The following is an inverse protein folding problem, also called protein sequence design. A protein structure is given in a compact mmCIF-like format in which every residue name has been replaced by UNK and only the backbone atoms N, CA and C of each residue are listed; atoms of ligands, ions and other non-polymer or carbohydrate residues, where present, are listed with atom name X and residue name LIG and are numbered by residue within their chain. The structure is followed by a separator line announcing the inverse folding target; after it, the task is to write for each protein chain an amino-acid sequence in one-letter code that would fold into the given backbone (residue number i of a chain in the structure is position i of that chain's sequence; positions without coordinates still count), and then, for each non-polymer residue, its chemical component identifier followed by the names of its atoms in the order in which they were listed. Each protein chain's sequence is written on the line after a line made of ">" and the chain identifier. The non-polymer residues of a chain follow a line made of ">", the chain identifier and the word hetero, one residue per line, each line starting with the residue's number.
data_IF_924668842012
#
_entry.id   IF_924668842012
#
_cell.length_a   1.000
_cell.length_b   1.000
_cell.length_c   1.000
_cell.angle_alpha   90.00
_cell.angle_beta   90.00
_cell.angle_gamma   90.00
#
_symmetry.space_group_name_H-M   'P 1'
#
loop_
_entity.id
_entity.type
_entity.pdbx_description
1 polymer ?
#
# COMPACT_ATOMS: atom_id res chain seq x y z
N UNK A 1 -3.92 -8.59 -11.12
CA UNK A 1 -4.95 -9.94 -10.71
C UNK A 1 -6.28 -9.76 -11.28
N UNK A 2 -6.69 -11.31 -11.35
CA UNK A 2 -8.61 -11.32 -11.71
C UNK A 2 -8.75 -12.40 -10.49
N UNK A 3 -10.32 -11.85 -10.12
CA UNK A 3 -11.48 -12.52 -9.40
C UNK A 3 -11.12 -14.00 -9.33
N UNK A 4 -10.42 -14.59 -10.38
CA UNK A 4 -10.27 -16.00 -10.82
C UNK A 4 -9.14 -16.48 -9.77
N UNK A 5 -8.07 -15.93 -9.25
CA UNK A 5 -6.91 -16.11 -8.95
C UNK A 5 -6.88 -15.52 -7.54
N UNK A 6 -7.80 -14.44 -7.04
CA UNK A 6 -7.89 -13.35 -6.37
C UNK A 6 -7.37 -14.13 -5.11
N UNK A 7 -8.15 -15.19 -4.71
CA UNK A 7 -8.34 -15.56 -3.17
C UNK A 7 -7.18 -16.60 -3.07
N UNK A 8 -6.37 -17.48 -4.13
CA UNK A 8 -5.09 -18.32 -3.75
C UNK A 8 -3.94 -17.96 -4.07
N UNK A 9 -4.01 -16.26 -4.35
CA UNK A 9 -3.17 -15.37 -4.51
C UNK A 9 -2.86 -14.48 -2.98
N UNK A 10 -4.02 -14.40 -2.18
CA UNK A 10 -3.76 -13.57 -1.21
C UNK A 10 -3.86 -14.67 0.03
N UNK A 11 -4.58 -15.65 -0.12
CA UNK A 11 -4.13 -16.58 0.71
C UNK A 11 -2.99 -17.13 0.85
N UNK A 12 -1.86 -17.36 0.16
CA UNK A 12 -0.78 -17.32 0.19
C UNK A 12 0.05 -15.92 1.10
N UNK A 13 -0.42 -15.04 0.86
CA UNK A 13 0.39 -13.70 0.84
C UNK A 13 0.15 -13.43 2.65
N UNK A 14 -1.11 -14.16 3.08
CA UNK A 14 -1.99 -14.26 4.29
C UNK A 14 -1.22 -15.15 5.24
N UNK A 15 -0.84 -16.43 4.55
CA UNK A 15 0.32 -17.19 5.20
C UNK A 15 1.43 -16.96 5.52
N UNK A 16 2.04 -15.70 4.93
CA UNK A 16 2.99 -15.66 4.63
C UNK A 16 3.13 -13.97 5.81
N UNK A 17 2.16 -13.88 6.34
CA UNK A 17 2.15 -12.71 7.05
C UNK A 17 1.57 -11.75 7.00
N UNK A 18 1.28 -11.20 5.32
CA UNK A 18 0.31 -10.17 5.22
C UNK A 18 -0.76 -9.67 5.69
N UNK A 19 -1.09 -8.50 6.46
CA UNK A 19 -2.30 -8.31 7.11
C UNK A 19 -3.03 -7.52 6.33
N UNK A 20 -2.56 -6.48 5.31
CA UNK A 20 -3.35 -5.58 4.73
C UNK A 20 -2.87 -6.04 2.69
N UNK A 21 -4.06 -5.78 2.39
CA UNK A 21 -4.21 -6.38 0.83
C UNK A 21 -4.71 -5.23 0.08
N UNK A 22 -4.11 -4.72 -0.88
CA UNK A 22 -5.27 -4.02 -1.47
C UNK A 22 -4.87 -4.70 -3.17
N UNK A 23 -6.08 -3.92 -3.67
CA UNK A 23 -6.40 -4.56 -5.32
C UNK A 23 -6.38 -2.96 -5.93
N UNK A 24 -5.54 -3.25 -7.07
CA UNK A 24 -5.30 -1.91 -8.14
C UNK A 24 -6.82 -1.89 -8.89
N UNK A 25 -7.48 -0.55 -8.71
CA UNK A 25 -8.37 -0.46 -9.48
C UNK A 25 -8.09 -0.03 -10.85
N UNK A 26 -7.04 0.10 -11.48
CA UNK A 26 -6.87 -0.68 -13.08
C UNK A 26 -6.44 -2.43 -13.03
N UNK A 27 -6.65 -3.19 -12.48
CA UNK A 27 -6.65 -4.84 -12.58
C UNK A 27 -7.85 -5.14 -13.38
N UNK A 28 -8.20 -6.18 -14.23
CA UNK A 28 -9.94 -6.64 -14.68
C UNK A 28 -10.73 -6.65 -13.22
N UNK A 29 -11.81 -6.49 -13.14
CA UNK A 29 -13.13 -6.56 -12.24
C UNK A 29 -12.46 -6.22 -10.70
N UNK A 30 -11.90 -5.76 -10.18
CA UNK A 30 -11.43 -4.99 -9.28
C UNK A 30 -12.19 -4.94 -7.83
N UNK A 31 -13.34 -4.54 -8.26
CA UNK A 31 -14.60 -4.31 -7.68
C UNK A 31 -14.94 -5.92 -6.85
N UNK A 32 -14.90 -6.98 -7.75
CA UNK A 32 -15.70 -8.36 -7.65
C UNK A 32 -14.52 -8.74 -6.59
N UNK A 33 -13.19 -8.71 -6.94
CA UNK A 33 -11.94 -9.05 -6.76
C UNK A 33 -11.82 -8.40 -4.91
N UNK A 34 -12.02 -7.21 -4.58
CA UNK A 34 -12.10 -6.85 -3.49
C UNK A 34 -13.46 -7.24 -2.77
N UNK A 35 -14.48 -7.28 -3.36
CA UNK A 35 -15.74 -8.23 -2.55
C UNK A 35 -15.63 -9.52 -2.19
N UNK A 36 -15.02 -10.82 -3.32
CA UNK A 36 -14.65 -11.90 -2.58
C UNK A 36 -13.76 -11.97 -1.74
N UNK A 37 -12.34 -10.94 -1.52
CA UNK A 37 -11.65 -10.82 -0.22
C UNK A 37 -11.87 -10.46 0.95
N UNK A 38 -13.05 -9.55 1.16
CA UNK A 38 -13.40 -9.00 1.85
C UNK A 38 -14.66 -9.84 2.43
N UNK A 39 -15.42 -10.79 2.22
CA UNK A 39 -16.20 -11.78 2.09
C UNK A 39 -15.60 -13.04 2.69
N UNK A 40 -13.75 -13.40 2.24
CA UNK A 40 -13.19 -14.34 2.43
C UNK A 40 -13.11 -13.85 4.02
N UNK A 41 -11.70 -13.10 3.94
CA UNK A 41 -10.91 -12.76 5.01
C UNK A 41 -11.81 -12.21 6.13
N UNK A 42 -12.68 -11.77 5.98
CA UNK A 42 -13.50 -10.70 7.14
C UNK A 42 -12.56 -9.51 7.52
N UNK A 43 -12.59 -9.88 8.75
CA UNK A 43 -11.76 -8.73 9.88
C UNK A 43 -10.49 -9.44 10.37
N UNK A 44 -10.01 -10.41 9.84
CA UNK A 44 -8.12 -10.78 9.66
C UNK A 44 -7.30 -10.10 9.04
N UNK A 45 -7.55 -9.75 7.92
CA UNK A 45 -6.87 -9.07 6.92
C UNK A 45 -7.49 -7.55 7.15
N UNK A 46 -7.04 -6.36 6.03
CA UNK A 46 -7.47 -5.32 6.17
C UNK A 46 -7.43 -5.24 4.35
N UNK A 47 -8.54 -5.79 4.06
CA UNK A 47 -8.82 -5.29 2.30
C UNK A 47 -8.81 -4.30 1.95
N UNK A 48 -8.24 -3.06 0.83
CA UNK A 48 -8.36 -2.27 -0.07
C UNK A 48 -8.21 -2.14 -1.27
N UNK A 49 -8.35 -0.91 -2.05
CA UNK A 49 -8.26 -0.63 -3.40
C UNK A 49 -6.95 0.56 -3.44
N UNK A 50 -5.93 0.05 -4.44
CA UNK A 50 -5.12 1.05 -4.93
C UNK A 50 -5.54 1.83 -6.45
N UNK A 51 -4.75 2.74 -6.56
CA UNK A 51 -4.68 3.26 -7.89
C UNK A 51 -6.31 4.23 -7.51
N UNK A 52 -6.46 4.77 -7.13
CA UNK A 52 -8.36 5.25 -5.96
C UNK A 52 -7.65 6.68 -6.81
N UNK A 53 -8.41 7.32 -7.93
CA UNK A 53 -7.83 8.96 -8.66
C UNK A 53 -9.16 9.38 -8.65
N UNK A 54 -10.39 8.99 -8.00
CA UNK A 54 -11.69 9.26 -8.27
C UNK A 54 -12.75 9.04 -7.21
N UNK A 55 -14.11 10.56 -7.05
CA UNK A 55 -14.93 10.00 -6.04
C UNK A 55 -16.01 9.01 -6.35
N UNK A 56 -16.41 8.43 -7.85
CA UNK A 56 -16.99 7.59 -7.95
C UNK A 56 -16.18 5.87 -7.22
N UNK A 57 -14.75 6.07 -7.68
CA UNK A 57 -13.83 4.64 -6.97
C UNK A 57 -14.17 4.80 -5.39
N UNK A 58 -14.10 5.31 -4.90
CA UNK A 58 -14.35 5.82 -3.23
C UNK A 58 -15.84 5.03 -3.28
N UNK A 59 -16.76 5.69 -3.58
CA UNK A 59 -18.18 4.93 -3.30
C UNK A 59 -18.04 3.67 -3.20
N UNK A 60 -17.58 3.31 -4.80
CA UNK A 60 -17.99 1.99 -5.24
C UNK A 60 -16.65 1.06 -4.04
N UNK A 61 -15.25 1.25 -3.75
CA UNK A 61 -14.76 0.74 -2.51
C UNK A 61 -14.99 -0.09 -1.13
N UNK A 62 -16.27 1.54 -1.11
CA UNK A 62 -16.69 1.16 0.16
C UNK A 62 -18.08 0.34 0.21
N UNK A 63 -18.72 0.36 -0.49
CA UNK A 63 -19.68 -0.32 -0.91
C UNK A 63 -19.45 -2.02 -0.70
N UNK A 64 -18.42 -1.58 -1.37
CA UNK A 64 -17.31 -3.66 -1.68
C UNK A 64 -17.14 -3.86 -0.23
N UNK A 65 -17.26 -3.22 0.50
CA UNK A 65 -16.43 -3.45 2.32
C UNK A 65 -14.94 -3.38 2.56
N UNK A 66 -14.52 -2.52 1.25
CA UNK A 66 -13.09 -2.35 1.31
C UNK A 66 -12.60 -0.88 2.81
N UNK A 67 -11.86 -1.19 3.05
CA UNK A 67 -11.08 -0.60 4.53
C UNK A 67 -10.29 0.46 4.29
N UNK A 68 -9.42 0.41 3.14
CA UNK A 68 -8.15 1.10 2.32
C UNK A 68 -8.76 1.78 1.61
N UNK A 69 -8.22 2.95 1.22
CA UNK A 69 -7.96 3.23 0.00
C UNK A 69 -6.25 4.15 -0.19
N UNK A 70 -5.81 3.49 -1.21
CA UNK A 70 -4.28 3.89 -1.63
C UNK A 70 -4.25 4.81 -2.87
N UNK A 71 -3.72 5.92 -3.14
CA UNK A 71 -3.90 7.03 -4.23
C UNK A 71 -2.60 6.98 -4.52
N UNK A 72 -1.91 7.11 -6.15
CA UNK A 72 -1.12 7.56 -6.42
C UNK A 72 -0.57 9.03 -6.68
N UNK A 73 -1.15 9.57 -6.09
CA UNK A 73 -1.33 10.88 -6.04
C UNK A 73 -1.84 11.73 -4.74
N UNK A 74 -1.81 12.96 -4.44
CA UNK A 74 -2.37 13.71 -3.60
C UNK A 74 -3.45 14.65 -3.90
N UNK A 75 -4.58 14.17 -4.14
CA UNK A 75 -6.15 14.60 -3.60
C UNK A 75 -6.46 14.83 -3.04
N UNK A 76 -6.90 16.71 -2.15
CA UNK A 76 -7.63 17.27 -0.88
C UNK A 76 -9.06 16.42 -1.00
N UNK A 77 -10.01 16.83 -2.24
CA UNK A 77 -11.01 16.04 -2.10
C UNK A 77 -11.12 14.45 -2.28
N UNK A 78 -10.20 13.60 -2.73
CA UNK A 78 -10.57 12.65 -2.41
C UNK A 78 -9.99 12.22 -1.06
N UNK A 79 -9.39 11.98 -0.83
CA UNK A 79 -8.62 11.99 0.80
C UNK A 79 -9.67 12.53 1.63
N UNK A 80 -10.65 14.15 1.50
CA UNK A 80 -11.25 14.23 2.28
C UNK A 80 -12.94 12.98 2.33
N UNK A 81 -12.90 12.59 1.08
CA UNK A 81 -14.04 11.62 0.70
C UNK A 81 -13.94 10.63 1.44
N UNK A 82 -12.79 10.09 1.17
CA UNK A 82 -12.36 8.68 1.74
C UNK A 82 -13.00 9.04 3.05
N UNK A 83 -11.95 9.60 3.82
CA UNK A 83 -11.90 9.56 5.32
C UNK A 83 -13.46 10.03 5.48
N UNK A 84 -14.55 10.78 5.04
CA UNK A 84 -15.88 10.72 4.72
C UNK A 84 -16.53 9.01 4.85
N UNK A 85 -16.04 8.42 4.08
CA UNK A 85 -16.51 6.71 4.10
C UNK A 85 -16.04 6.25 5.17
N UNK A 86 -14.95 6.49 6.18
CA UNK A 86 -14.44 5.43 7.18
C UNK A 86 -13.34 4.88 6.94
N UNK A 87 -12.98 5.08 5.67
CA UNK A 87 -11.60 4.63 5.05
C UNK A 87 -10.44 4.78 5.69
N UNK A 88 -9.51 4.11 5.46
CA UNK A 88 -8.28 4.74 6.02
C UNK A 88 -7.53 4.88 4.33
N UNK A 89 -6.15 6.33 4.71
CA UNK A 89 -6.15 7.00 3.03
C UNK A 89 -4.96 7.37 3.18
N UNK A 90 -3.72 6.64 2.24
CA UNK A 90 -2.92 6.95 1.83
C UNK A 90 -2.66 6.96 1.04
N UNK A 91 -2.61 8.68 0.65
CA UNK A 91 -2.33 9.05 -0.61
C UNK A 91 -0.65 9.39 -0.99
N UNK A 92 -0.56 9.16 -2.32
CA UNK A 92 0.61 9.48 -2.62
C UNK A 92 1.39 10.85 -3.10
N UNK A 93 2.28 11.22 -2.46
CA UNK A 93 3.57 12.37 -2.11
C UNK A 93 4.73 11.91 -2.78
N UNK A 94 5.75 13.18 -3.34
CA UNK A 94 6.93 13.20 -3.54
C UNK A 94 7.48 14.30 -3.01
N UNK A 95 6.45 15.76 -2.32
CA UNK A 95 7.09 16.85 -2.21
C UNK A 95 6.67 17.40 -0.75
N UNK A 96 7.66 17.62 -0.04
CA UNK A 96 6.74 17.88 1.55
C UNK A 96 5.23 18.82 1.35
N UNK A 97 5.45 20.00 0.35
CA UNK A 97 4.15 20.66 0.11
C UNK A 97 2.83 19.38 0.23
N UNK A 98 2.93 18.44 -0.87
CA UNK A 98 2.05 17.34 -0.90
C UNK A 98 2.01 16.86 0.23
N UNK A 99 3.03 16.71 0.54
CA UNK A 99 2.45 15.61 1.95
C UNK A 99 1.88 16.76 2.97
N UNK A 100 2.46 18.09 3.48
CA UNK A 100 1.21 18.92 4.50
C UNK A 100 -0.06 19.03 4.45
N UNK A 101 -0.33 19.01 2.86
CA UNK A 101 -1.44 19.17 2.29
C UNK A 101 -2.24 18.08 2.58
N UNK A 102 -2.16 16.50 2.47
CA UNK A 102 -2.42 15.24 2.46
C UNK A 102 -3.03 15.16 3.80
N UNK A 103 -1.88 15.89 4.62
CA UNK A 103 -2.02 15.27 6.60
C UNK A 103 -3.05 16.35 6.76
N UNK A 104 -3.00 17.68 6.23
CA UNK A 104 -4.35 18.47 6.84
C UNK A 104 -5.58 17.68 6.51
N UNK A 105 -5.19 17.43 5.20
CA UNK A 105 -6.92 16.50 4.69
C UNK A 105 -7.13 15.55 5.59
N UNK A 106 -6.26 14.79 6.58
CA UNK A 106 -6.90 13.81 7.72
C UNK A 106 -6.33 12.64 6.61
N UNK A 107 -5.34 12.43 6.03
CA UNK A 107 -4.58 10.82 5.59
C UNK A 107 -3.76 10.41 6.96
N UNK A 108 -4.08 9.25 6.73
CA UNK A 108 -3.68 8.71 8.32
C UNK A 108 -2.39 7.84 7.82
N UNK A 109 -1.60 7.76 6.54
CA UNK A 109 -0.47 7.42 6.01
C UNK A 109 -0.30 8.39 5.31
N UNK A 110 1.61 8.16 4.30
CA UNK A 110 1.56 8.68 3.40
C UNK A 110 2.65 7.96 2.66
N UNK A 111 2.43 7.78 0.69
CA UNK A 111 2.84 6.63 0.24
C UNK A 111 3.74 7.81 -0.70
N UNK A 112 5.20 7.31 -0.37
CA UNK A 112 6.27 8.21 -0.96
C UNK A 112 6.23 7.51 -2.35
N UNK A 113 5.95 7.91 -3.06
CA UNK A 113 5.73 7.60 -5.14
C UNK A 113 6.16 8.07 -6.09
N UNK A 114 7.03 7.68 -7.03
CA UNK A 114 7.33 6.84 -7.14
C UNK A 114 8.39 6.59 -6.01
N UNK A 115 8.97 5.74 -5.93
CA UNK A 115 10.21 5.72 -4.89
C UNK A 115 11.21 5.71 -5.77
N UNK A 116 11.45 4.81 -6.21
CA UNK A 116 12.63 4.74 -7.44
C UNK A 116 13.06 6.39 -8.08
N UNK A 117 12.27 7.25 -7.94
CA UNK A 117 12.97 8.85 -7.95
C UNK A 117 13.15 9.44 -6.98
N UNK A 118 12.72 8.70 -5.57
CA UNK A 118 12.84 9.24 -3.83
C UNK A 118 13.76 8.66 -3.38
N UNK A 119 14.76 8.40 -3.54
CA UNK A 119 16.18 7.04 -2.64
C UNK A 119 15.56 7.81 -1.34
N UNK A 120 16.22 7.15 -0.46
CA UNK A 120 16.27 6.70 0.99
C UNK A 120 16.82 8.11 1.78
N UNK A 121 17.71 8.68 1.00
CA UNK A 121 17.92 10.34 1.30
C UNK A 121 16.66 11.42 1.37
N UNK A 122 15.85 11.27 0.34
CA UNK A 122 14.84 11.79 0.37
C UNK A 122 13.83 11.37 1.20
N UNK A 123 13.32 10.61 1.87
CA UNK A 123 12.70 10.13 2.68
C UNK A 123 13.34 10.45 4.05
N UNK A 124 14.49 10.61 4.47
CA UNK A 124 15.47 10.90 5.39
C UNK A 124 14.69 12.41 5.46
N UNK A 125 14.89 13.57 4.34
CA UNK A 125 14.88 14.48 4.76
C UNK A 125 13.46 15.04 4.73
N UNK A 126 12.55 14.50 4.25
CA UNK A 126 10.63 14.28 4.16
C UNK A 126 10.99 14.35 6.19
N UNK A 127 10.85 13.04 6.51
CA UNK A 127 11.41 12.58 8.07
C UNK A 127 11.26 13.92 8.93
N UNK A 128 12.54 14.62 8.34
CA UNK A 128 13.14 15.62 9.42
C UNK A 128 12.20 17.00 9.18
N UNK A 129 11.19 16.94 8.68
CA UNK A 129 10.47 18.29 9.27
C UNK A 129 8.62 17.81 8.92
N UNK A 130 8.38 16.45 8.82
CA UNK A 130 7.00 16.10 8.83
C UNK A 130 7.25 15.55 10.15
N UNK A 131 5.81 15.54 10.77
CA UNK A 131 4.95 14.97 11.95
C UNK A 131 5.61 13.67 11.95
N UNK A 132 5.86 13.42 13.35
CA UNK A 132 6.61 11.85 13.71
C UNK A 132 5.77 10.92 13.75
N UNK A 133 4.32 11.15 14.06
CA UNK A 133 3.40 10.58 14.08
C UNK A 133 2.81 9.86 12.78
N UNK A 134 2.80 10.64 11.95
CA UNK A 134 2.71 10.06 10.34
C UNK A 134 3.48 9.18 9.63
N UNK A 135 3.20 8.34 9.28
CA UNK A 135 3.56 6.82 8.60
C UNK A 135 3.95 7.33 7.66
N UNK A 136 5.19 7.05 7.05
CA UNK A 136 5.40 7.16 5.54
C UNK A 136 6.02 5.57 4.26
N UNK A 137 5.00 5.34 3.80
CA UNK A 137 5.10 4.10 3.27
C UNK A 137 5.78 4.32 1.75
N UNK A 138 7.57 4.12 1.33
CA UNK A 138 7.82 3.50 -0.33
C UNK A 138 7.10 3.03 -0.86
N UNK A 139 7.34 3.18 -2.12
CA UNK A 139 5.76 2.62 -2.79
C UNK A 139 6.53 2.87 -4.23
N UNK A 140 6.85 1.56 -4.93
CA UNK A 140 7.75 2.20 -6.10
C UNK A 140 9.29 1.08 -6.74
N UNK A 141 9.63 0.67 -7.32
CA UNK A 141 10.43 -0.65 -7.42
C UNK A 141 11.45 -1.08 -6.27
N UNK A 142 10.49 -0.90 -4.68
CA UNK A 142 10.50 -1.79 -3.63
C UNK A 142 11.50 -2.97 -4.13
N UNK A 143 12.29 -3.92 -3.94
CA UNK A 143 12.80 -5.13 -3.33
C UNK A 143 13.74 -5.69 -2.15
N UNK A 144 13.89 -6.92 -1.67
CA UNK A 144 13.80 -7.32 -0.78
C UNK A 144 15.40 -6.36 0.12
N UNK A 145 15.92 -6.13 -0.55
CA UNK A 145 17.78 -5.78 -0.98
C UNK A 145 17.54 -4.14 -0.61
N UNK A 146 16.66 -3.23 -0.98
CA UNK A 146 16.09 -2.16 -1.01
C UNK A 146 15.63 -1.59 0.29
N UNK A 147 15.43 -2.80 1.20
CA UNK A 147 13.98 -2.52 1.99
C UNK A 147 14.95 -1.50 3.39
N UNK A 148 16.53 -2.43 3.78
CA UNK A 148 17.09 -2.42 5.15
C UNK A 148 17.35 -0.38 4.53
N UNK A 149 17.67 0.23 3.78
CA UNK A 149 17.85 1.48 3.40
C UNK A 149 17.33 2.38 3.84
N UNK A 150 15.73 1.78 3.30
CA UNK A 150 14.42 3.09 3.56
C UNK A 150 14.10 3.01 4.85
N UNK A 151 14.46 1.55 5.36
CA UNK A 151 14.06 1.60 6.87
C UNK A 151 14.68 2.76 7.79
N UNK A 152 16.57 2.39 7.47
CA UNK A 152 17.22 3.70 8.70
C UNK A 152 16.90 4.97 8.01
N UNK A 153 16.54 4.73 6.97
CA UNK A 153 16.05 6.62 6.49
C UNK A 153 14.74 7.08 7.47
N UNK A 154 13.77 5.92 8.26
CA UNK A 154 12.65 6.15 8.88
C UNK A 154 11.94 5.77 7.82
N UNK A 155 11.72 4.97 6.69
CA UNK A 155 10.18 3.96 6.36
C UNK A 155 9.48 3.33 7.86
N UNK A 156 8.44 4.05 7.89
CA UNK A 156 7.42 3.14 8.49
C UNK A 156 6.68 1.64 7.99
N UNK A 157 7.02 1.62 6.95
CA UNK A 157 6.10 0.12 6.26
C UNK A 157 6.91 0.16 4.73
N UNK A 158 6.23 -0.46 3.81
CA UNK A 158 6.25 -0.38 2.25
C UNK A 158 5.39 -0.85 1.40
N UNK A 159 4.78 -0.64 0.10
CA UNK A 159 4.29 -0.78 -0.79
C UNK A 159 5.24 -1.44 -1.94
N UNK A 160 4.41 -3.16 -1.72
CA UNK A 160 4.86 -3.98 -2.41
C UNK A 160 4.12 -3.92 -3.57
N UNK A 161 4.30 -4.12 -5.31
CA UNK A 161 4.13 -4.37 -6.20
C UNK A 161 4.56 -5.17 -7.25
N UNK A 162 5.22 -4.83 -8.24
CA UNK A 162 5.53 -5.58 -9.19
C UNK A 162 7.05 -6.82 -8.91
N UNK A 163 7.14 -6.25 -8.02
CA UNK A 163 8.86 -7.94 -6.97
C UNK A 163 7.93 -8.51 -6.16
N UNK A 164 6.41 -8.54 -6.17
CA UNK A 164 6.01 -9.25 -5.44
C UNK A 164 4.73 -10.52 -6.44
N UNK A 165 4.00 -9.78 -6.66
CA UNK A 165 3.17 -10.22 -7.73
C UNK A 165 2.95 -9.73 -9.05
N UNK A 166 2.81 -10.72 -10.62
CA UNK A 166 2.89 -9.99 -11.78
C UNK A 166 1.96 -11.19 -11.99
N UNK A 167 0.79 -10.90 -12.86
CA UNK A 167 0.01 -11.34 -13.93
C UNK A 167 0.51 -12.32 -14.25
N UNK A 168 0.05 -13.72 -14.07
CA UNK A 168 0.40 -15.13 -14.67
C UNK A 168 1.46 -15.67 -13.97
N UNK A 169 1.67 -15.14 -12.42
CA UNK A 169 2.54 -16.10 -11.73
C UNK A 169 2.26 -16.75 -11.11
N UNK A 170 2.63 -18.11 -10.48
CA UNK A 170 1.90 -19.32 -9.14
C UNK A 170 1.33 -18.69 -8.00
N UNK A 171 0.98 -19.62 -7.17
CA UNK A 171 0.95 -18.93 -6.01
C UNK A 171 2.28 -19.94 -5.10
N UNK A 172 3.39 -20.36 -5.74
CA UNK A 172 4.47 -20.77 -5.19
C UNK A 172 5.25 -19.69 -4.88
N UNK A 173 5.52 -19.29 -6.80
CA UNK A 173 6.17 -18.02 -6.76
C UNK A 173 5.72 -16.65 -6.19
N UNK A 174 4.77 -16.40 -5.91
CA UNK A 174 4.22 -15.44 -4.49
C UNK A 174 4.40 -15.56 -3.30
N UNK A 175 4.57 -16.82 -3.07
CA UNK A 175 4.99 -17.34 -1.69
C UNK A 175 6.23 -17.13 -1.27
N UNK A 176 7.04 -17.47 -2.59
CA UNK A 176 8.83 -17.24 -2.27
C UNK A 176 9.08 -16.11 -2.38
N UNK A 177 8.73 -14.93 -3.17
CA UNK A 177 8.35 -13.67 -3.38
C UNK A 177 8.17 -12.88 -1.96
N UNK A 178 7.44 -13.23 -1.18
CA UNK A 178 6.51 -12.73 0.24
C UNK A 178 7.95 -13.30 1.19
N UNK A 179 8.01 -14.74 1.21
CA UNK A 179 9.46 -15.20 2.10
C UNK A 179 10.25 -13.27 1.83
N UNK A 180 11.06 -13.84 0.67
CA UNK A 180 12.16 -12.81 0.23
C UNK A 180 12.20 -11.31 1.19
N UNK A 181 10.57 -10.89 0.85
CA UNK A 181 10.14 -9.54 1.66
C UNK A 181 10.63 -9.58 2.95
N UNK A 182 9.29 -10.58 3.77
CA UNK A 182 9.74 -11.11 5.10
C UNK A 182 11.56 -11.20 5.47
N UNK A 183 12.32 -11.73 4.80
CA UNK A 183 13.68 -12.14 5.09
C UNK A 183 14.09 -10.31 4.85
N UNK A 184 14.21 -9.76 3.80
CA UNK A 184 14.04 -8.28 3.83
C UNK A 184 14.27 -7.61 4.75
N UNK A 185 12.91 -7.86 5.23
CA UNK A 185 12.06 -7.34 6.84
C UNK A 185 12.90 -7.01 8.21
N UNK A 186 13.46 -8.46 7.67
CA UNK A 186 13.86 -9.06 9.89
C UNK A 186 15.46 -8.58 9.54
N UNK A 187 16.55 -8.60 8.25
CA UNK A 187 17.56 -8.02 8.43
C UNK A 187 17.56 -6.82 8.66
N UNK A 188 16.71 -6.05 8.44
CA UNK A 188 16.80 -4.47 8.54
C UNK A 188 16.67 -4.58 9.87
N UNK A 189 15.52 -4.90 10.87
CA UNK A 189 15.37 -4.81 12.20
C UNK A 189 16.81 -5.31 12.89
N UNK A 190 17.66 -5.95 12.58
CA UNK A 190 18.95 -6.73 13.11
C UNK A 190 20.26 -5.32 12.75
N UNK A 191 19.60 -4.40 12.17
CA UNK A 191 20.61 -3.60 11.65
C UNK A 191 20.66 -2.45 12.27
N UNK A 192 19.72 -1.90 13.48
CA UNK A 192 18.87 -0.93 14.05
C UNK A 192 19.45 -1.42 15.13
#
# INVERSE_FOLDING_TARGET
>A
ITPAEVIEISEALVEKNFKIIEIPLNSPDPIESIEMLVSHFKDEVIIGAGTVTDLTSIQLIAEAGARLSVMPNGSIRIVKAAKASGLITIPGVFTPTEAFAMIESGADALKLFPAEGAPPMVLKAMKAVLPTAIPILPVGGITPDKMAEYQKAGANGFGLGSALYKPGMTVDEVAENADAFNEGLKRSARAL
#
